data_IF_185525219878
#
_entry.id   IF_185525219878
#
_cell.length_a   1.000
_cell.length_b   1.000
_cell.length_c   1.000
_cell.angle_alpha   90.00
_cell.angle_beta   90.00
_cell.angle_gamma   90.00
#
_symmetry.space_group_name_H-M   'P 1'
#
loop_
_entity.id
_entity.type
_entity.pdbx_description
1 polymer ?
#
# COMPACT_ATOMS: atom_id res chain seq x y z
N UNK A 1 -26.18 22.59 3.68
CA UNK A 1 -26.04 21.39 2.55
C UNK A 1 -25.95 21.91 0.86
N UNK A 2 -26.98 22.96 0.40
CA UNK A 2 -26.77 23.42 -0.72
C UNK A 2 -24.89 23.75 -1.09
N UNK A 3 -24.76 24.18 -0.63
CA UNK A 3 -23.63 25.15 -0.84
C UNK A 3 -22.28 24.55 -1.36
N UNK A 4 -22.55 23.40 -0.31
CA UNK A 4 -21.44 22.46 -0.54
C UNK A 4 -21.73 21.91 -1.48
N UNK A 5 -22.66 21.03 -1.81
CA UNK A 5 -23.16 20.03 -3.24
C UNK A 5 -22.88 21.55 -4.29
N UNK A 6 -23.06 22.37 -4.43
CA UNK A 6 -22.66 23.25 -5.38
C UNK A 6 -21.65 23.09 -5.70
N UNK A 7 -20.65 23.36 -4.76
CA UNK A 7 -19.34 22.84 -5.07
C UNK A 7 -18.52 22.22 -5.58
N UNK A 8 -19.13 20.84 -5.43
CA UNK A 8 -18.42 19.72 -5.71
C UNK A 8 -18.43 19.12 -6.89
N UNK A 9 -19.60 20.19 -8.08
CA UNK A 9 -19.35 19.75 -9.44
C UNK A 9 -19.76 21.27 -10.26
N UNK A 10 -18.57 21.91 -10.17
CA UNK A 10 -18.18 22.82 -11.06
C UNK A 10 -18.58 22.43 -12.82
N UNK A 11 -19.52 22.55 -13.43
CA UNK A 11 -19.94 22.15 -14.57
C UNK A 11 -19.89 23.66 -15.36
N UNK A 12 -19.62 23.92 -16.27
CA UNK A 12 -19.85 25.22 -17.17
C UNK A 12 -21.13 25.86 -17.12
N UNK A 13 -21.85 24.64 -16.92
CA UNK A 13 -23.44 25.17 -17.28
C UNK A 13 -24.38 25.83 -16.04
N UNK A 14 -23.07 25.81 -14.20
CA UNK A 14 -23.94 26.18 -13.28
C UNK A 14 -23.22 27.22 -13.20
N UNK A 15 -23.59 28.67 -12.87
CA UNK A 15 -23.21 29.94 -12.66
C UNK A 15 -23.44 30.24 -11.71
N UNK A 16 -24.15 29.19 -10.60
CA UNK A 16 -24.02 29.00 -9.16
C UNK A 16 -22.53 29.64 -8.26
N UNK A 17 -22.03 28.81 -9.17
CA UNK A 17 -20.33 28.26 -8.30
C UNK A 17 -19.84 28.93 -7.87
N UNK A 18 -19.60 30.77 -8.28
CA UNK A 18 -19.42 31.43 -7.78
C UNK A 18 -19.21 31.63 -6.16
N UNK A 19 -20.67 31.28 -5.29
CA UNK A 19 -20.56 32.01 -4.19
C UNK A 19 -19.41 31.47 -2.83
N UNK A 20 -19.02 30.46 -3.23
CA UNK A 20 -17.77 30.65 -2.04
C UNK A 20 -16.42 31.02 -2.41
N UNK A 21 -16.00 31.17 -3.96
CA UNK A 21 -15.18 32.25 -3.98
C UNK A 21 -15.15 33.56 -4.02
N UNK A 22 -16.33 33.90 -4.60
CA UNK A 22 -17.19 35.25 -4.05
C UNK A 22 -16.72 36.04 -2.64
N UNK A 23 -17.17 35.06 -1.41
CA UNK A 23 -17.11 35.21 -0.37
C UNK A 23 -15.79 35.19 0.58
N UNK A 24 -14.67 34.05 -0.07
CA UNK A 24 -13.21 34.12 -0.13
C UNK A 24 -12.41 35.20 -0.04
N UNK A 25 -13.05 35.52 -1.89
CA UNK A 25 -12.38 36.67 -2.62
C UNK A 25 -12.59 38.00 -1.73
N UNK A 26 -14.43 38.36 -1.02
CA UNK A 26 -14.21 39.42 0.04
C UNK A 26 -13.32 39.54 1.32
N UNK A 27 -13.60 38.39 1.63
CA UNK A 27 -13.04 38.09 2.73
C UNK A 27 -11.66 37.96 3.18
N UNK A 28 -10.53 37.78 2.08
CA UNK A 28 -9.31 37.76 1.58
C UNK A 28 -8.64 38.14 0.87
N UNK A 29 -9.16 39.40 0.33
CA UNK A 29 -9.15 39.90 -0.74
C UNK A 29 -7.48 40.23 -0.72
N UNK A 30 -6.67 40.51 0.14
CA UNK A 30 -5.16 40.65 0.33
C UNK A 30 -4.04 39.61 -0.19
N UNK A 31 -4.99 38.54 -0.23
CA UNK A 31 -4.12 36.98 -0.80
C UNK A 31 -3.89 36.98 -2.14
N UNK A 32 -3.86 36.37 -3.13
CA UNK A 32 -3.08 36.20 -4.55
C UNK A 32 -4.66 35.23 -5.06
N UNK A 33 -5.44 35.41 -5.94
CA UNK A 33 -6.67 34.84 -6.04
C UNK A 33 -6.72 33.60 -6.00
N UNK A 34 -5.07 33.12 -6.82
CA UNK A 34 -5.34 31.78 -7.21
C UNK A 34 -4.75 31.06 -5.73
N UNK A 35 -4.22 31.38 -5.10
CA UNK A 35 -4.17 30.85 -3.46
C UNK A 35 -5.75 30.66 -3.08
N UNK A 36 -5.92 31.83 -3.05
CA UNK A 36 -7.28 31.70 -2.41
C UNK A 36 -8.69 30.64 -2.75
N UNK A 37 -8.36 30.29 -4.39
CA UNK A 37 -8.96 29.19 -5.16
C UNK A 37 -8.34 28.10 -4.80
N UNK A 38 -6.97 27.77 -4.58
CA UNK A 38 -6.45 26.60 -4.31
C UNK A 38 -6.71 26.23 -2.77
N UNK A 39 -6.85 27.10 -1.89
CA UNK A 39 -7.63 26.82 -0.49
C UNK A 39 -9.29 26.34 0.11
N UNK A 40 -9.76 26.85 -1.48
CA UNK A 40 -10.90 26.42 -1.78
C UNK A 40 -10.99 24.69 -2.10
N UNK A 41 -10.58 24.85 -3.10
CA UNK A 41 -11.02 23.28 -3.54
C UNK A 41 -10.29 22.40 -2.84
N UNK A 42 -9.11 22.81 -1.55
CA UNK A 42 -8.54 21.40 -1.11
C UNK A 42 -9.56 21.57 0.03
N UNK A 43 -10.23 22.27 0.51
CA UNK A 43 -11.13 22.45 1.45
C UNK A 43 -12.35 21.61 1.18
N UNK A 44 -12.89 21.29 -0.66
CA UNK A 44 -13.75 20.65 -1.14
C UNK A 44 -13.30 19.63 -1.27
N UNK A 45 -11.91 19.05 -1.69
CA UNK A 45 -11.76 17.77 -1.37
C UNK A 45 -11.71 17.03 -0.41
N UNK A 46 -11.17 17.76 0.87
CA UNK A 46 -11.34 16.95 2.37
C UNK A 46 -12.60 16.57 2.53
N UNK A 47 -13.67 17.57 2.32
CA UNK A 47 -15.10 17.40 2.79
C UNK A 47 -15.72 16.25 1.60
N UNK A 48 -15.25 15.84 0.65
CA UNK A 48 -15.94 15.41 -0.40
C UNK A 48 -15.18 13.99 -0.59
N UNK A 49 -14.04 13.89 0.04
CA UNK A 49 -13.37 12.44 0.94
C UNK A 49 -13.87 12.01 2.34
N UNK A 50 -14.39 13.22 2.93
CA UNK A 50 -14.83 12.30 4.26
C UNK A 50 -16.30 11.90 4.05
N UNK A 51 -16.90 12.70 2.70
CA UNK A 51 -18.63 12.08 2.73
C UNK A 51 -18.40 10.88 2.02
N UNK A 52 -17.37 10.67 1.06
CA UNK A 52 -17.26 9.15 0.33
C UNK A 52 -16.97 8.24 1.26
N UNK A 53 -15.98 8.16 2.16
CA UNK A 53 -15.55 7.55 3.27
C UNK A 53 -16.45 7.19 4.49
N UNK A 54 -17.70 8.25 4.62
CA UNK A 54 -18.77 7.90 5.14
C UNK A 54 -19.57 7.10 4.90
N UNK A 55 -20.08 7.40 3.62
CA UNK A 55 -20.89 6.33 3.15
C UNK A 55 -20.39 5.24 2.79
N UNK A 56 -18.83 4.84 2.54
CA UNK A 56 -18.70 3.28 2.64
C UNK A 56 -18.44 3.06 3.75
N UNK A 57 -18.12 3.73 4.81
CA UNK A 57 -18.35 3.49 6.35
C UNK A 57 -19.96 2.49 6.56
N UNK A 58 -20.95 3.77 6.01
CA UNK A 58 -21.83 3.07 6.74
C UNK A 58 -22.56 1.80 5.95
N UNK A 59 -22.27 1.12 4.85
CA UNK A 59 -22.09 0.43 4.33
C UNK A 59 -21.62 -0.82 5.23
N UNK A 60 -20.59 -1.14 5.35
CA UNK A 60 -20.32 -2.01 6.83
C UNK A 60 -20.38 -1.62 8.08
N UNK A 61 -20.00 -0.74 8.40
CA UNK A 61 -20.32 -0.18 9.57
C UNK A 61 -18.61 -0.92 10.64
N UNK A 62 -17.94 -1.51 9.78
CA UNK A 62 -16.81 -1.77 10.53
C UNK A 62 -15.46 -0.75 10.56
N UNK A 63 -14.58 -0.89 11.98
CA UNK A 63 -13.98 0.21 12.35
C UNK A 63 -14.07 1.64 12.95
N UNK A 64 -13.29 2.44 13.01
CA UNK A 64 -13.94 3.79 13.61
C UNK A 64 -14.50 4.50 12.39
N UNK A 65 -15.50 5.17 12.98
CA UNK A 65 -16.40 6.27 11.99
C UNK A 65 -15.50 7.01 11.59
N UNK A 66 -15.32 7.87 10.38
CA UNK A 66 -14.38 8.92 9.87
C UNK A 66 -14.65 10.27 10.94
N UNK A 67 -13.84 10.52 10.86
CA UNK A 67 -14.26 11.80 12.07
C UNK A 67 -13.98 13.10 11.22
N UNK A 68 -15.18 14.34 11.16
CA UNK A 68 -15.23 15.44 10.24
C UNK A 68 -14.10 15.89 10.00
N UNK A 69 -13.46 16.75 8.70
CA UNK A 69 -12.56 17.16 8.40
C UNK A 69 -12.38 18.58 9.26
N UNK A 70 -11.29 18.65 10.35
CA UNK A 70 -10.22 20.15 10.45
C UNK A 70 -9.78 20.96 9.79
N UNK A 71 -10.02 22.30 9.93
CA UNK A 71 -8.61 22.78 9.32
C UNK A 71 -7.82 22.97 10.08
N UNK A 72 -7.13 22.30 10.00
CA UNK A 72 -5.31 22.17 10.36
C UNK A 72 -4.73 22.82 9.65
N UNK A 73 -3.12 22.22 9.72
CA UNK A 73 -2.46 22.19 8.50
C UNK A 73 -2.82 22.44 7.07
N UNK A 74 -3.04 23.60 6.42
CA UNK A 74 -3.51 23.27 4.97
C UNK A 74 -2.37 24.04 3.81
N UNK A 75 -2.48 23.14 2.55
CA UNK A 75 -1.19 23.87 1.95
C UNK A 75 -1.59 23.92 0.60
N UNK A 76 -1.86 24.82 0.35
CA UNK A 76 -2.53 25.36 -0.94
C UNK A 76 -1.49 25.01 -2.15
N UNK A 77 -2.41 24.49 -3.35
CA UNK A 77 -0.91 24.49 -4.78
C UNK A 77 -0.89 25.96 -4.79
N UNK A 78 0.36 25.74 -5.37
CA UNK A 78 1.14 27.01 -6.13
C UNK A 78 0.51 26.71 -7.38
N UNK A 79 0.25 27.73 -7.97
CA UNK A 79 -0.29 26.85 -9.23
C UNK A 79 0.84 28.14 -10.13
N UNK A 80 1.45 27.10 -11.19
CA UNK A 80 2.01 27.53 -12.13
C UNK A 80 2.33 28.83 -12.76
N UNK A 81 3.02 29.53 -13.44
CA UNK A 81 2.93 31.10 -13.59
C UNK A 81 2.59 31.62 -12.73
N UNK A 82 1.78 32.05 -11.94
CA UNK A 82 1.08 32.70 -10.67
C UNK A 82 1.28 32.85 -9.18
N UNK A 83 2.26 31.62 -9.54
CA UNK A 83 2.81 31.55 -7.51
C UNK A 83 3.96 30.81 -7.93
N UNK A 84 4.19 29.55 -8.95
CA UNK A 84 5.27 29.03 -8.94
C UNK A 84 5.85 28.99 -10.75
N UNK A 85 7.30 29.26 -10.78
CA UNK A 85 7.73 29.22 -11.84
C UNK A 85 9.20 28.58 -11.43
N UNK A 86 9.35 27.96 -12.70
CA UNK A 86 10.90 27.12 -12.90
C UNK A 86 11.61 28.24 -13.36
N UNK A 87 12.79 28.15 -13.21
CA UNK A 87 13.79 29.17 -13.88
C UNK A 87 14.79 29.04 -14.54
N UNK A 88 16.04 27.39 -14.30
CA UNK A 88 17.12 26.43 -14.84
C UNK A 88 17.08 24.93 -14.14
N UNK A 89 15.54 24.48 -13.99
CA UNK A 89 16.08 23.50 -13.32
C UNK A 89 16.07 22.85 -11.62
N UNK A 90 17.00 23.99 -11.22
CA UNK A 90 17.60 23.62 -9.94
C UNK A 90 17.13 24.66 -9.36
N UNK A 91 16.60 25.59 -9.66
CA UNK A 91 15.79 26.92 -9.16
C UNK A 91 14.36 27.05 -9.44
N UNK A 92 13.99 27.72 -8.51
CA UNK A 92 12.55 28.62 -8.50
C UNK A 92 12.26 29.71 -8.19
N UNK A 93 11.23 30.12 -8.58
CA UNK A 93 10.72 31.53 -7.90
C UNK A 93 9.45 30.79 -7.65
N UNK A 94 9.08 31.47 -6.50
CA UNK A 94 7.79 31.37 -5.39
C UNK A 94 7.10 32.26 -5.02
N UNK A 95 5.84 32.84 -5.67
CA UNK A 95 5.13 33.91 -4.56
C UNK A 95 5.05 33.78 -2.99
N UNK A 96 5.58 33.91 -2.28
CA UNK A 96 5.35 34.18 -0.84
C UNK A 96 5.28 35.48 0.27
N UNK A 97 4.43 35.90 1.38
CA UNK A 97 4.42 36.67 1.82
C UNK A 97 5.25 37.19 2.73
N UNK A 98 6.49 38.01 2.43
CA UNK A 98 7.54 39.42 2.60
C UNK A 98 7.14 40.56 2.81
N UNK A 99 7.86 40.58 4.06
CA UNK A 99 7.48 42.16 4.15
C UNK A 99 6.68 42.85 3.79
N UNK A 100 5.29 42.17 4.02
CA UNK A 100 3.96 43.12 4.12
C UNK A 100 3.54 42.71 3.10
N UNK A 101 4.21 42.43 1.88
CA UNK A 101 3.83 42.08 0.43
C UNK A 101 3.72 41.22 -0.22
N UNK A 102 3.13 40.53 -1.12
CA UNK A 102 3.16 39.38 -1.80
C UNK A 102 4.36 39.55 -2.85
N UNK A 103 5.63 38.95 -2.47
CA UNK A 103 6.43 38.90 -3.66
C UNK A 103 6.70 37.46 -4.06
N UNK A 104 7.92 38.26 -5.26
CA UNK A 104 8.50 36.39 -5.68
C UNK A 104 10.10 35.93 -5.07
N UNK A 105 10.56 34.95 -4.59
CA UNK A 105 11.77 34.90 -3.72
C UNK A 105 12.09 33.58 -4.84
N UNK A 106 13.76 33.73 -5.19
CA UNK A 106 14.26 32.94 -5.92
C UNK A 106 14.46 31.52 -4.63
N UNK A 107 14.59 30.46 -5.03
CA UNK A 107 14.70 29.28 -4.14
C UNK A 107 15.12 28.45 -4.85
N UNK A 108 16.45 27.32 -4.16
CA UNK A 108 17.25 26.30 -4.93
C UNK A 108 16.46 24.85 -4.29
N UNK A 109 16.56 24.33 -5.38
CA UNK A 109 15.87 22.80 -5.51
C UNK A 109 16.85 22.09 -5.12
N UNK A 110 16.72 20.91 -4.38
CA UNK A 110 17.98 19.62 -4.01
C UNK A 110 18.11 19.05 -5.48
N UNK A 111 19.67 19.31 -5.44
CA UNK A 111 19.93 18.36 -7.06
C UNK A 111 19.31 17.13 -7.23
N UNK A 112 20.04 16.36 -6.01
CA UNK A 112 19.61 15.02 -5.79
C UNK A 112 18.23 14.60 -6.13
N UNK A 113 17.04 15.81 -5.88
CA UNK A 113 15.75 15.49 -6.12
C UNK A 113 15.48 15.70 -7.53
N UNK A 114 15.96 16.95 -8.23
CA UNK A 114 16.10 17.12 -9.35
C UNK A 114 16.07 15.85 -10.42
N UNK A 115 17.44 15.65 -9.98
CA UNK A 115 17.80 14.89 -10.73
C UNK A 115 17.13 13.01 -10.74
N UNK A 116 17.26 12.78 -9.46
CA UNK A 116 15.57 11.78 -9.26
C UNK A 116 14.34 11.98 -10.48
N UNK A 117 14.15 13.15 -10.62
CA UNK A 117 12.39 13.32 -10.94
C UNK A 117 13.21 13.04 -13.00
N UNK A 118 14.33 13.40 -13.45
CA UNK A 118 14.32 13.74 -14.26
C UNK A 118 14.91 11.92 -15.10
N UNK A 119 15.40 11.05 -14.19
CA UNK A 119 15.39 9.57 -14.51
C UNK A 119 14.12 9.07 -14.34
N UNK A 120 13.24 9.68 -12.96
CA UNK A 120 12.00 8.75 -13.09
C UNK A 120 10.57 9.04 -13.43
N UNK A 121 10.95 10.14 -13.31
CA UNK A 121 9.33 10.89 -13.92
C UNK A 121 9.30 11.72 -14.84
N UNK A 122 10.27 11.77 -16.36
CA UNK A 122 10.43 12.34 -17.18
C UNK A 122 9.13 12.28 -18.16
N UNK A 123 8.40 11.35 -18.54
CA UNK A 123 7.60 11.09 -18.94
C UNK A 123 5.93 11.12 -18.52
N UNK A 124 6.03 11.74 -17.28
CA UNK A 124 4.67 11.94 -16.36
C UNK A 124 4.42 13.61 -17.17
N UNK A 125 3.04 13.74 -16.63
CA UNK A 125 2.67 15.16 -16.56
C UNK A 125 2.89 15.57 -14.92
N UNK A 126 3.60 16.62 -14.63
CA UNK A 126 3.64 17.24 -13.80
C UNK A 126 2.76 17.98 -13.44
N UNK A 127 2.27 18.34 -11.53
CA UNK A 127 1.25 19.06 -11.23
C UNK A 127 1.50 20.06 -10.97
N UNK A 128 1.02 21.79 -10.50
CA UNK A 128 1.09 22.39 -9.79
C UNK A 128 1.92 22.09 -8.53
N UNK A 129 3.18 22.59 -7.55
CA UNK A 129 3.53 22.19 -6.59
C UNK A 129 3.08 22.69 -5.15
N UNK A 130 2.40 21.84 -3.94
CA UNK A 130 2.50 22.34 -2.81
C UNK A 130 3.96 22.89 -1.73
N UNK A 131 3.73 24.02 -1.38
CA UNK A 131 4.79 24.52 -0.30
C UNK A 131 4.54 23.88 1.02
N UNK A 132 5.25 22.53 1.36
CA UNK A 132 4.49 22.24 2.78
C UNK A 132 5.95 22.37 4.06
N UNK A 133 5.71 22.68 5.00
CA UNK A 133 6.98 22.35 6.33
C UNK A 133 6.64 21.48 6.89
N UNK A 134 8.28 20.88 7.05
CA UNK A 134 8.40 19.79 7.79
C UNK A 134 9.39 19.61 8.86
N UNK A 135 9.16 19.88 10.17
CA UNK A 135 10.17 20.42 11.07
C UNK A 135 10.70 21.62 10.72
N UNK A 136 11.39 21.41 10.57
CA UNK A 136 12.12 23.15 10.66
C UNK A 136 12.47 23.40 8.87
N UNK A 137 12.49 22.40 8.15
CA UNK A 137 13.25 22.75 6.36
C UNK A 137 11.38 23.18 5.68
N UNK A 138 11.32 23.65 4.63
CA UNK A 138 10.40 23.83 3.64
C UNK A 138 10.82 23.16 2.84
N UNK A 139 9.62 22.38 1.79
CA UNK A 139 9.30 21.44 0.64
C UNK A 139 8.75 21.83 -0.19
N UNK A 140 8.91 21.64 -1.38
CA UNK A 140 8.51 21.79 -2.47
C UNK A 140 7.86 20.28 -2.56
N UNK A 141 6.70 20.23 -3.07
CA UNK A 141 5.86 18.72 -3.06
C UNK A 141 5.39 18.55 -4.40
N UNK A 142 5.55 17.90 -5.13
CA UNK A 142 4.86 17.78 -6.69
C UNK A 142 4.52 16.27 -7.03
N UNK A 143 3.44 16.78 -7.54
CA UNK A 143 2.69 15.70 -8.28
C UNK A 143 3.42 15.00 -9.39
N UNK A 144 3.48 13.73 -9.49
CA UNK A 144 3.22 13.20 -11.30
C UNK A 144 2.41 12.46 -11.55
N UNK A 145 1.86 12.32 -12.53
CA UNK A 145 0.88 11.68 -13.26
C UNK A 145 0.81 10.77 -14.45
N UNK A 146 0.96 10.18 -14.58
CA UNK A 146 0.86 8.73 -15.62
C UNK A 146 -0.40 8.00 -15.77
N UNK A 147 -0.70 8.04 -16.88
CA UNK A 147 -1.83 6.49 -17.00
C UNK A 147 -0.97 5.20 -17.99
N UNK A 148 -1.22 4.51 -17.56
CA UNK A 148 -0.80 3.40 -17.45
C UNK A 148 -1.24 2.43 -17.74
N UNK A 149 -1.78 1.64 -18.70
CA UNK A 149 -2.77 0.40 -19.22
C UNK A 149 -2.13 -0.88 -18.53
N UNK A 150 -3.02 -1.63 -17.69
CA UNK A 150 -2.45 -2.66 -17.11
C UNK A 150 -2.81 -3.80 -17.82
N UNK A 151 -1.43 -4.73 -17.96
CA UNK A 151 -1.32 -5.88 -19.01
C UNK A 151 -2.30 -6.73 -18.62
N UNK A 152 -3.59 -6.84 -19.50
CA UNK A 152 -4.37 -8.48 -19.47
C UNK A 152 -3.81 -9.51 -20.13
N UNK A 153 -3.60 -10.50 -20.05
CA UNK A 153 -3.64 -11.59 -20.02
C UNK A 153 -4.87 -12.70 -19.50
N UNK A 154 -4.85 -13.42 -20.68
CA UNK A 154 -5.88 -14.94 -19.89
C UNK A 154 -5.30 -15.44 -18.87
N UNK A 155 -5.96 -15.61 -17.97
CA UNK A 155 -5.59 -15.89 -16.75
C UNK A 155 -4.88 -17.53 -16.56
N UNK A 156 -5.17 -18.05 -17.77
CA UNK A 156 -4.25 -19.46 -17.78
C UNK A 156 -2.67 -19.04 -18.35
N UNK A 157 -2.55 -17.87 -18.82
CA UNK A 157 -1.09 -17.60 -19.13
C UNK A 157 -0.37 -16.68 -18.22
N UNK A 158 -0.89 -16.00 -17.45
CA UNK A 158 -0.38 -15.23 -16.16
C UNK A 158 0.46 -15.81 -15.54
N UNK A 159 1.16 -15.02 -15.17
CA UNK A 159 3.24 -15.57 -14.43
C UNK A 159 2.24 -14.73 -12.65
N UNK A 160 2.20 -15.01 -11.69
CA UNK A 160 1.89 -14.78 -10.74
C UNK A 160 3.13 -14.85 -9.60
N UNK A 161 3.53 -13.62 -9.08
CA UNK A 161 4.03 -13.57 -8.20
C UNK A 161 3.35 -13.57 -7.04
N UNK A 162 3.55 -14.39 -5.72
CA UNK A 162 2.76 -14.48 -4.44
C UNK A 162 3.68 -13.87 -3.23
N UNK A 163 3.51 -13.43 -2.39
CA UNK A 163 4.03 -12.62 -1.89
C UNK A 163 3.33 -12.70 -0.51
N UNK A 164 4.21 -13.35 0.71
CA UNK A 164 3.83 -13.38 1.90
C UNK A 164 4.97 -12.99 3.11
N UNK A 165 4.19 -11.70 3.48
CA UNK A 165 4.67 -10.57 4.15
C UNK A 165 5.35 -11.25 5.83
N UNK A 166 6.24 -11.76 6.70
CA UNK A 166 6.70 -11.86 7.65
C UNK A 166 6.91 -10.76 8.25
N UNK A 167 7.10 -11.16 9.56
CA UNK A 167 7.56 -10.47 10.68
C UNK A 167 9.06 -11.00 11.56
N UNK A 168 9.37 -11.98 10.80
CA UNK A 168 10.99 -12.89 11.40
C UNK A 168 11.48 -12.78 9.76
N UNK A 169 10.96 -13.13 8.83
CA UNK A 169 11.42 -12.80 7.29
C UNK A 169 10.89 -11.67 6.81
N UNK A 170 11.14 -10.71 6.22
CA UNK A 170 10.99 -9.09 5.27
C UNK A 170 9.45 -10.07 4.50
N UNK A 171 10.46 -10.80 3.71
CA UNK A 171 9.05 -11.19 2.72
C UNK A 171 9.38 -12.46 2.14
N UNK A 172 8.75 -13.43 1.58
CA UNK A 172 8.88 -14.92 0.60
C UNK A 172 8.69 -14.33 -0.59
N UNK A 173 9.16 -14.47 -1.61
CA UNK A 173 8.08 -14.69 -2.92
C UNK A 173 8.81 -15.42 -3.21
N UNK A 174 7.39 -16.39 -4.35
CA UNK A 174 7.20 -17.47 -4.97
C UNK A 174 6.31 -17.27 -6.37
N UNK A 175 7.12 -17.50 -7.43
CA UNK A 175 6.20 -17.74 -9.18
C UNK A 175 5.76 -18.64 -9.39
N UNK A 176 4.78 -18.47 -9.40
CA UNK A 176 3.64 -19.67 -9.40
C UNK A 176 2.80 -19.25 -11.29
N UNK A 177 2.36 -20.48 -11.85
CA UNK A 177 1.98 -20.60 -12.52
C UNK A 177 0.49 -21.51 -12.77
N UNK A 178 -0.32 -21.16 -13.57
CA UNK A 178 -1.39 -21.12 -13.58
C UNK A 178 -1.59 -22.98 -13.30
N UNK A 179 -1.17 -23.43 -14.00
CA UNK A 179 -1.16 -25.48 -13.65
C UNK A 179 -0.64 -25.98 -12.44
N UNK A 180 -0.38 -25.13 -11.43
CA UNK A 180 0.27 -25.41 -9.88
C UNK A 180 2.02 -24.75 -9.96
N UNK A 181 2.45 -25.15 -11.09
CA UNK A 181 3.88 -25.58 -11.48
C UNK A 181 4.51 -24.26 -10.12
N UNK A 182 5.44 -24.17 -9.67
CA UNK A 182 5.99 -23.42 -8.77
C UNK A 182 7.55 -23.09 -9.41
N UNK A 183 7.66 -22.14 -10.56
CA UNK A 183 8.95 -22.05 -11.34
C UNK A 183 9.71 -21.04 -10.42
N UNK A 184 9.79 -20.56 -8.80
CA UNK A 184 11.00 -19.76 -8.64
C UNK A 184 10.50 -19.59 -7.16
N UNK A 185 11.42 -19.46 -6.42
CA UNK A 185 11.04 -18.52 -5.51
C UNK A 185 12.05 -17.68 -4.84
N UNK A 186 12.33 -16.54 -3.58
CA UNK A 186 13.24 -15.70 -3.26
C UNK A 186 12.97 -15.31 -1.90
N UNK A 187 13.81 -15.35 -1.36
CA UNK A 187 13.05 -14.89 0.44
C UNK A 187 14.22 -13.44 0.72
N UNK A 188 13.63 -12.72 1.42
CA UNK A 188 14.71 -11.17 1.59
C UNK A 188 14.77 -11.41 3.50
N UNK A 189 15.81 -11.61 3.80
CA UNK A 189 16.31 -11.44 4.99
C UNK A 189 16.89 -10.13 5.25
N UNK A 190 16.75 -9.44 6.44
CA UNK A 190 17.23 -7.72 6.42
C UNK A 190 17.74 -8.11 8.18
N UNK A 191 18.70 -9.32 8.55
CA UNK A 191 19.02 -9.32 10.01
C UNK A 191 19.87 -7.86 10.86
N UNK A 192 20.37 -7.15 9.90
CA UNK A 192 21.02 -5.91 10.62
C UNK A 192 20.36 -5.14 10.82
N UNK A 193 18.98 -4.79 9.72
CA UNK A 193 18.25 -3.57 10.08
C UNK A 193 17.07 -4.46 11.01
N UNK A 194 16.68 -5.69 11.38
CA UNK A 194 15.92 -5.60 12.48
C UNK A 194 16.68 -5.91 13.72
N UNK A 195 17.43 -6.30 13.85
CA UNK A 195 18.87 -5.93 15.03
C UNK A 195 18.51 -4.27 15.75
N UNK A 196 18.80 -3.71 14.59
CA UNK A 196 18.86 -2.31 14.88
C UNK A 196 17.35 -1.62 15.09
N UNK A 197 16.32 -1.92 14.46
CA UNK A 197 15.12 -1.73 15.40
C UNK A 197 14.79 -2.19 16.53
N UNK A 198 15.40 -3.86 16.89
CA UNK A 198 15.06 -4.34 18.00
C UNK A 198 15.85 -3.53 18.85
N UNK A 199 17.14 -3.06 18.76
CA UNK A 199 18.12 -2.15 19.98
C UNK A 199 17.20 -0.85 19.70
N UNK A 200 16.62 -0.01 18.86
CA UNK A 200 16.20 1.11 18.76
C UNK A 200 14.62 0.54 20.16
N UNK A 201 13.90 -0.34 19.61
CA UNK A 201 12.62 -0.39 20.70
C UNK A 201 13.28 -0.88 21.92
N UNK A 202 14.05 -1.51 22.03
CA UNK A 202 14.94 -1.54 23.71
C UNK A 202 15.26 -0.84 24.42
N UNK A 203 15.88 0.58 23.83
CA UNK A 203 15.55 1.60 24.30
C UNK A 203 14.52 2.35 24.65
N UNK A 204 13.74 2.07 23.81
CA UNK A 204 12.14 3.36 23.84
C UNK A 204 11.78 2.00 25.30
N UNK A 205 11.45 1.46 25.46
CA UNK A 205 11.05 0.39 26.63
C UNK A 205 11.90 0.70 27.68
N UNK A 206 13.05 0.64 28.07
CA UNK A 206 13.89 1.26 29.03
C UNK A 206 13.43 2.97 29.27
N UNK A 207 13.61 3.63 28.67
CA UNK A 207 12.95 5.24 28.85
C UNK A 207 11.65 4.82 29.18
N UNK A 208 10.83 4.45 29.07
CA UNK A 208 9.26 3.75 29.39
C UNK A 208 9.24 3.76 30.99
N UNK A 209 10.28 2.34 31.23
CA UNK A 209 10.28 1.97 32.68
C UNK A 209 10.96 2.90 33.42
N UNK A 210 11.81 3.66 32.54
CA UNK A 210 12.21 5.02 33.77
C UNK A 210 11.35 6.27 34.02
N UNK A 211 10.19 5.90 33.73
CA UNK A 211 9.14 7.16 33.81
C UNK A 211 8.86 7.89 32.56
N UNK A 212 9.65 7.56 31.75
CA UNK A 212 10.13 9.21 30.57
C UNK A 212 8.67 8.44 29.66
N UNK A 213 7.87 8.87 30.20
CA UNK A 213 6.29 9.01 28.79
C UNK A 213 6.58 9.65 27.27
N UNK A 214 7.12 10.80 27.36
CA UNK A 214 7.39 10.67 25.68
C UNK A 214 8.72 10.90 25.40
N UNK A 215 8.83 10.10 24.49
CA UNK A 215 10.25 9.73 23.91
C UNK A 215 10.74 10.19 22.55
N UNK A 216 9.78 11.19 21.21
CA UNK A 216 9.96 11.60 20.23
C UNK A 216 10.72 11.03 19.46
N UNK A 217 12.27 11.65 19.95
CA UNK A 217 13.46 11.16 18.85
C UNK A 217 13.81 9.38 19.00
N UNK A 218 13.72 8.94 20.17
CA UNK A 218 13.98 7.43 19.93
C UNK A 218 12.99 7.24 18.74
N UNK A 219 11.68 7.31 19.06
CA UNK A 219 10.55 7.14 18.23
C UNK A 219 11.02 7.02 16.70
N UNK A 220 11.23 8.66 16.13
CA UNK A 220 12.26 8.56 14.95
C UNK A 220 12.85 8.24 14.33
N UNK A 221 13.65 7.60 15.43
CA UNK A 221 15.01 6.54 14.59
C UNK A 221 14.69 5.44 14.75
N UNK A 222 13.59 4.68 15.27
CA UNK A 222 13.34 3.40 15.48
C UNK A 222 12.15 3.48 14.23
N UNK A 223 11.30 4.45 13.33
CA UNK A 223 10.63 4.73 12.69
C UNK A 223 11.43 5.08 11.54
N UNK A 224 12.12 5.39 11.37
CA UNK A 224 13.39 6.04 10.30
C UNK A 224 13.92 4.65 9.75
N UNK A 225 14.31 3.57 10.66
CA UNK A 225 14.58 2.31 10.38
C UNK A 225 13.63 1.01 9.86
N UNK A 226 12.73 1.99 10.04
CA UNK A 226 11.12 0.51 10.05
C UNK A 226 10.96 1.17 8.90
N UNK A 227 11.18 2.32 8.06
CA UNK A 227 10.90 2.78 6.85
C UNK A 227 11.73 2.42 5.57
N UNK A 228 13.50 2.30 6.15
CA UNK A 228 14.42 1.67 5.12
C UNK A 228 13.64 0.08 5.12
N UNK A 229 13.53 -0.66 6.06
CA UNK A 229 13.07 -2.15 5.72
C UNK A 229 11.97 -2.17 5.09
N UNK A 230 10.93 -1.10 4.94
CA UNK A 230 9.63 -1.56 4.49
C UNK A 230 10.14 -0.80 2.61
N UNK A 231 10.95 0.15 2.63
CA UNK A 231 11.39 0.42 0.99
C UNK A 231 12.52 -0.72 0.66
N UNK A 232 13.42 -1.49 1.25
CA UNK A 232 14.39 -2.65 1.20
C UNK A 232 13.09 -3.77 0.27
N UNK A 233 11.75 -3.72 1.14
CA UNK A 233 11.19 -4.65 1.10
C UNK A 233 10.21 -4.69 -0.52
N UNK A 234 10.02 -3.61 -0.64
CA UNK A 234 9.40 -3.28 -1.94
C UNK A 234 10.13 -2.94 -3.11
N UNK A 235 11.36 -2.67 -2.81
CA UNK A 235 12.45 -2.98 -3.82
C UNK A 235 12.64 -4.50 -4.09
N UNK A 236 13.06 -5.31 -3.19
CA UNK A 236 13.30 -6.59 -3.41
C UNK A 236 11.92 -7.55 -4.46
N UNK A 237 10.59 -6.72 -3.47
CA UNK A 237 9.60 -7.80 -4.29
C UNK A 237 9.49 -7.19 -5.38
N UNK A 238 9.54 -6.16 -6.26
CA UNK A 238 9.70 -5.47 -7.27
C UNK A 238 10.74 -5.92 -8.11
N UNK A 239 12.23 -6.45 -7.94
CA UNK A 239 12.99 -7.09 -8.85
C UNK A 239 12.73 -8.71 -8.41
N UNK A 240 11.95 -9.08 -7.86
CA UNK A 240 11.06 -10.71 -8.22
C UNK A 240 10.12 -10.43 -9.53
N UNK A 241 9.41 -9.91 -9.32
CA UNK A 241 8.73 -9.42 -10.34
C UNK A 241 9.11 -9.39 -11.67
N UNK A 242 10.27 -8.79 -11.57
CA UNK A 242 11.07 -8.41 -13.06
C UNK A 242 11.44 -9.57 -13.66
N UNK A 243 12.17 -10.32 -12.35
CA UNK A 243 12.92 -11.48 -12.89
C UNK A 243 12.16 -12.76 -13.01
N UNK A 244 11.03 -13.05 -12.19
CA UNK A 244 10.24 -13.91 -12.72
C UNK A 244 9.15 -13.29 -14.12
N UNK A 245 9.50 -12.08 -14.69
CA UNK A 245 8.64 -12.12 -15.53
C UNK A 245 7.51 -12.06 -14.86
N UNK A 246 6.68 -11.07 -13.96
CA UNK A 246 5.28 -11.66 -13.56
C UNK A 246 4.36 -10.49 -14.17
N UNK A 247 3.06 -11.16 -14.34
CA UNK A 247 1.96 -10.02 -14.67
C UNK A 247 1.19 -10.04 -13.87
N UNK A 248 1.22 -10.53 -12.54
CA UNK A 248 0.12 -10.04 -11.22
C UNK A 248 0.91 -10.34 -9.75
N UNK A 249 1.40 -9.21 -9.33
CA UNK A 249 2.08 -9.37 -7.80
C UNK A 249 0.54 -9.83 -6.57
N UNK A 250 0.39 -10.69 -6.14
CA UNK A 250 -0.60 -11.25 -5.22
C UNK A 250 0.01 -11.35 -3.86
N UNK A 251 -0.43 -10.41 -3.17
CA UNK A 251 -0.54 -10.33 -1.38
C UNK A 251 -1.46 -11.21 -0.73
N UNK A 252 -1.45 -11.34 0.58
CA UNK A 252 -2.44 -10.90 1.86
C UNK A 252 -3.24 -10.18 1.69
N UNK A 253 -4.82 -9.93 1.94
CA UNK A 253 -5.41 -8.79 2.52
C UNK A 253 -5.29 -9.10 3.69
N UNK A 254 -4.28 -8.13 4.67
CA UNK A 254 -4.38 -7.88 6.28
C UNK A 254 -5.22 -6.76 6.34
N UNK A 255 -6.65 -7.56 7.07
CA UNK A 255 -7.27 -6.54 8.06
C UNK A 255 -6.54 -6.30 9.47
N UNK A 256 -6.71 -5.09 9.98
CA UNK A 256 -5.70 -5.05 11.60
C UNK A 256 -6.43 -4.55 12.11
N UNK A 257 -7.99 -4.71 12.74
CA UNK A 257 -9.29 -3.79 13.11
C UNK A 257 -9.17 -4.43 14.87
N UNK A 258 -8.44 -5.74 14.92
CA UNK A 258 -8.01 -6.05 16.32
C UNK A 258 -7.10 -5.42 17.20
N UNK A 259 -7.32 -5.34 18.80
CA UNK A 259 -6.15 -5.12 19.76
C UNK A 259 -5.27 -5.84 19.78
N UNK A 260 -3.69 -5.74 19.20
CA UNK A 260 -2.51 -6.46 19.40
C UNK A 260 -2.14 -6.35 20.93
N UNK A 261 -2.19 -7.77 21.59
CA UNK A 261 -2.05 -8.46 22.85
C UNK A 261 -0.63 -9.20 22.91
N UNK A 262 -0.21 -9.36 23.90
CA UNK A 262 1.41 -10.25 24.09
C UNK A 262 2.66 -9.91 24.08
N UNK A 263 3.71 -10.39 23.88
CA UNK A 263 5.27 -9.64 24.26
C UNK A 263 5.83 -9.12 22.66
N UNK A 264 5.28 -9.62 21.25
CA UNK A 264 5.19 -9.25 20.15
C UNK A 264 4.85 -7.59 19.72
N UNK A 265 3.48 -7.07 20.69
CA UNK A 265 3.14 -6.27 20.66
C UNK A 265 3.60 -4.98 20.12
N UNK A 266 4.85 -4.52 20.16
CA UNK A 266 5.58 -3.28 19.80
C UNK A 266 6.24 -3.67 18.24
N UNK A 267 6.40 -4.90 17.52
CA UNK A 267 6.97 -4.96 16.90
C UNK A 267 5.41 -5.49 15.66
N UNK A 268 4.74 -5.91 15.89
CA UNK A 268 3.29 -5.65 15.42
C UNK A 268 2.86 -4.52 14.96
N UNK A 269 2.86 -3.69 16.31
CA UNK A 269 2.12 -2.50 15.93
C UNK A 269 3.45 -1.61 15.18
N UNK A 270 5.25 -1.80 14.86
CA UNK A 270 5.54 -1.12 13.96
C UNK A 270 5.68 -2.12 12.48
N UNK A 271 4.94 -3.28 12.45
CA UNK A 271 5.34 -3.46 11.25
C UNK A 271 4.48 -3.10 10.19
N UNK A 272 4.46 -2.29 9.17
CA UNK A 272 4.68 -1.60 8.10
C UNK A 272 4.17 -2.63 6.47
N UNK A 273 3.37 -4.01 7.05
CA UNK A 273 3.14 -4.22 5.80
C UNK A 273 2.35 -4.12 4.78
N UNK A 274 1.17 -2.61 5.20
CA UNK A 274 0.57 -1.94 4.18
C UNK A 274 0.87 -1.34 3.56
N UNK A 275 2.05 -0.17 3.84
CA UNK A 275 2.82 0.10 3.80
C UNK A 275 4.03 0.36 2.41
N UNK A 276 4.76 -1.16 2.88
CA UNK A 276 4.97 -2.31 1.84
C UNK A 276 4.21 -2.53 0.39
N UNK A 277 3.15 -3.25 1.27
CA UNK A 277 1.62 -2.80 0.19
C UNK A 277 1.30 -2.12 -0.81
N UNK A 278 1.46 -0.71 -0.55
CA UNK A 278 0.95 0.00 -1.35
C UNK A 278 2.70 0.61 -2.17
N UNK A 279 3.60 0.67 -1.39
CA UNK A 279 4.45 0.83 -2.26
C UNK A 279 4.88 -0.13 -3.55
N UNK A 280 4.25 -1.41 -3.45
CA UNK A 280 4.68 -2.04 -4.57
C UNK A 280 3.80 -1.58 -5.77
N UNK A 281 2.37 -1.30 -4.77
CA UNK A 281 1.44 -1.42 -6.33
C UNK A 281 1.59 0.09 -6.78
N UNK A 282 2.15 0.66 -6.08
CA UNK A 282 2.34 2.21 -6.63
C UNK A 282 3.75 2.23 -8.40
N UNK A 283 4.68 1.17 -7.50
CA UNK A 283 5.66 0.81 -8.81
C UNK A 283 5.76 0.15 -9.53
N UNK A 284 4.06 -1.46 -9.32
CA UNK A 284 3.86 -1.99 -10.17
C UNK A 284 2.98 -1.67 -11.12
N UNK A 285 2.01 -0.65 -10.77
CA UNK A 285 1.03 0.03 -11.91
C UNK A 285 2.29 0.48 -12.50
N UNK A 286 2.83 1.47 -12.51
CA UNK A 286 4.00 2.23 -13.33
C UNK A 286 4.31 1.32 -14.51
N UNK A 287 5.01 0.17 -14.02
CA UNK A 287 5.07 -0.40 -15.00
C UNK A 287 4.29 -1.63 -15.92
N UNK A 288 3.05 -1.50 -15.48
CA UNK A 288 1.44 -2.32 -16.40
C UNK A 288 1.53 -3.21 -15.64
N UNK A 289 1.96 -3.89 -14.04
CA UNK A 289 1.63 -4.77 -13.54
C UNK A 289 0.75 -4.70 -12.43
N UNK A 290 -0.27 -5.76 -12.54
CA UNK A 290 -1.32 -5.63 -11.77
C UNK A 290 -1.40 -6.09 -9.99
N UNK A 291 -2.11 -5.33 -9.11
CA UNK A 291 -1.64 -6.15 -7.93
C UNK A 291 -2.87 -6.48 -6.98
N UNK A 292 -3.24 -7.62 -6.45
CA UNK A 292 -4.15 -8.47 -6.24
C UNK A 292 -4.11 -8.59 -4.56
N UNK A 293 -4.84 -8.92 -3.99
CA UNK A 293 -5.19 -9.20 -2.75
C UNK A 293 -5.91 -10.10 -2.44
N UNK A 294 -5.51 -11.83 -1.72
CA UNK A 294 -6.36 -12.49 -1.55
C UNK A 294 -6.83 -13.09 -0.10
N UNK A 295 -7.51 -13.37 0.56
CA UNK A 295 -7.75 -13.64 2.12
C UNK A 295 -7.02 -14.42 2.80
N UNK A 296 -6.42 -13.64 4.00
CA UNK A 296 -5.59 -14.32 4.62
C UNK A 296 -5.64 -15.38 5.45
N UNK A 297 -6.93 -15.76 5.20
CA UNK A 297 -7.27 -16.74 6.57
C UNK A 297 -6.94 -18.12 6.81
N UNK A 298 -5.93 -18.82 6.92
CA UNK A 298 -5.41 -20.01 6.79
C UNK A 298 -4.28 -20.12 5.39
N UNK A 299 -3.77 -18.91 5.03
CA UNK A 299 -2.78 -19.46 4.34
C UNK A 299 -1.62 -20.13 4.69
N UNK A 300 -1.06 -20.04 6.34
CA UNK A 300 -0.30 -20.79 6.86
C UNK A 300 -0.76 -21.74 7.46
N UNK A 301 -1.70 -21.86 7.62
CA UNK A 301 -2.56 -23.17 8.49
C UNK A 301 -3.24 -24.44 8.02
N UNK A 302 -2.80 -24.14 6.67
CA UNK A 302 -3.15 -25.27 5.32
C UNK A 302 -2.21 -25.65 4.61
N UNK A 303 -1.59 -27.44 4.46
CA UNK A 303 -0.46 -27.69 4.21
C UNK A 303 -1.01 -27.53 2.42
N UNK A 304 0.49 -26.98 1.60
CA UNK A 304 -0.06 -26.82 0.52
C UNK A 304 -0.24 -27.93 -0.58
N UNK A 305 0.14 -28.82 -0.33
CA UNK A 305 0.04 -30.40 -0.49
C UNK A 305 -1.25 -31.02 -0.50
N UNK A 306 -2.36 -30.49 -0.05
CA UNK A 306 -3.48 -30.66 0.34
C UNK A 306 -3.98 -31.74 1.56
N UNK A 307 -3.05 -32.01 2.28
CA UNK A 307 -2.81 -32.93 3.68
C UNK A 307 -3.67 -32.58 4.70
N UNK A 308 -3.67 -30.92 4.70
CA UNK A 308 -5.04 -30.49 5.63
C UNK A 308 -3.79 -29.54 6.58
N UNK A 309 -4.46 -29.45 7.92
CA UNK A 309 -3.97 -28.28 8.95
C UNK A 309 -2.42 -28.96 9.57
N UNK A 310 -1.56 -27.74 9.37
CA UNK A 310 0.11 -27.78 9.69
C UNK A 310 0.32 -27.95 11.06
N UNK A 311 1.09 -28.73 11.68
CA UNK A 311 1.42 -28.58 12.98
C UNK A 311 2.60 -27.77 13.15
N UNK A 312 2.92 -26.63 13.88
CA UNK A 312 3.79 -26.53 14.26
C UNK A 312 4.43 -25.72 15.43
N UNK A 313 5.75 -24.88 15.95
CA UNK A 313 6.10 -24.90 17.21
C UNK A 313 5.95 -25.85 18.20
N UNK A 314 5.17 -25.60 19.04
CA UNK A 314 5.06 -26.62 20.30
C UNK A 314 3.98 -28.18 19.76
N UNK A 315 3.71 -28.04 18.83
CA UNK A 315 2.69 -28.46 18.09
C UNK A 315 2.88 -29.58 17.43
N UNK A 316 4.37 -30.17 17.21
CA UNK A 316 5.19 -30.96 16.36
C UNK A 316 6.36 -30.95 16.92
N UNK A 317 7.10 -32.04 17.70
CA UNK A 317 9.15 -32.47 18.32
C UNK A 317 9.65 -32.12 16.90
N UNK A 318 9.15 -32.46 15.59
CA UNK A 318 10.27 -32.11 14.28
C UNK A 318 10.36 -30.98 14.19
N UNK A 319 9.23 -29.64 14.46
CA UNK A 319 9.76 -28.32 14.25
C UNK A 319 11.06 -27.83 15.31
N UNK A 320 10.95 -28.36 16.22
CA UNK A 320 12.00 -28.33 17.24
C UNK A 320 11.40 -26.87 17.89
N UNK A 321 10.70 -26.30 18.35
CA UNK A 321 9.67 -25.68 18.49
C UNK A 321 9.53 -24.22 17.97
N UNK A 322 10.15 -24.46 16.17
CA UNK A 322 10.47 -23.21 15.84
C UNK A 322 9.19 -22.65 14.92
N UNK A 323 8.57 -21.64 14.85
CA UNK A 323 7.29 -21.39 13.99
C UNK A 323 7.84 -20.74 12.60
N UNK A 324 9.11 -21.16 12.17
CA UNK A 324 9.63 -20.80 10.99
C UNK A 324 9.12 -22.24 9.70
N UNK A 325 8.49 -23.09 10.58
CA UNK A 325 8.84 -24.70 9.92
C UNK A 325 7.25 -25.35 10.68
N UNK A 326 7.07 -25.29 9.05
CA UNK A 326 5.81 -27.01 9.85
C UNK A 326 5.71 -28.11 9.40
N UNK A 327 5.02 -29.52 10.27
CA UNK A 327 5.30 -30.53 9.65
C UNK A 327 3.51 -30.95 9.22
N UNK A 328 3.30 -31.01 8.06
CA UNK A 328 2.19 -31.90 7.20
C UNK A 328 1.81 -33.15 8.26
N UNK A 329 0.61 -33.46 7.47
CA UNK A 329 -0.31 -34.54 7.99
C UNK A 329 0.32 -36.17 7.27
N UNK A 330 1.38 -35.50 6.60
CA UNK A 330 2.01 -36.75 5.52
C UNK A 330 3.50 -36.78 6.11
N UNK A 331 3.76 -36.32 7.48
CA UNK A 331 5.40 -36.21 8.32
C UNK A 331 6.16 -35.33 7.77
N UNK A 332 6.34 -34.96 6.57
CA UNK A 332 6.47 -33.64 6.20
C UNK A 332 7.26 -32.87 6.50
N UNK A 333 8.40 -32.04 7.09
CA UNK A 333 8.71 -30.89 7.44
C UNK A 333 8.82 -29.92 6.62
N UNK A 334 8.80 -28.66 6.26
CA UNK A 334 7.94 -27.56 5.32
C UNK A 334 8.59 -26.10 6.06
N UNK A 335 8.60 -25.14 5.16
CA UNK A 335 8.99 -23.79 5.59
C UNK A 335 7.67 -23.12 5.25
N UNK A 336 7.14 -22.39 6.80
CA UNK A 336 5.98 -21.67 6.83
C UNK A 336 5.71 -21.02 6.15
N UNK A 337 6.54 -19.92 5.57
CA UNK A 337 6.66 -18.65 4.54
C UNK A 337 6.46 -19.18 3.47
N UNK A 338 7.32 -20.30 2.83
CA UNK A 338 7.25 -20.69 1.55
C UNK A 338 5.75 -21.82 1.39
N UNK A 339 4.86 -22.72 2.14
CA UNK A 339 3.80 -22.74 2.44
C UNK A 339 2.30 -21.76 1.63
N UNK A 340 3.11 -20.68 2.90
CA UNK A 340 1.66 -19.75 2.70
C UNK A 340 1.80 -18.74 1.70
N UNK A 341 3.20 -18.54 1.09
CA UNK A 341 3.23 -17.88 -0.45
C UNK A 341 2.29 -18.83 -1.77
N UNK A 342 2.56 -20.46 -1.37
CA UNK A 342 2.06 -20.96 -2.29
C UNK A 342 0.66 -20.87 -2.61
N UNK A 343 -0.41 -20.86 -0.93
CA UNK A 343 -1.37 -20.79 -1.03
C UNK A 343 -1.64 -19.24 -1.23
N UNK A 344 -0.99 -18.27 -1.24
CA UNK A 344 -2.04 -17.08 -1.89
C UNK A 344 -1.51 -17.05 -3.27
N UNK A 345 -0.44 -17.55 -4.03
CA UNK A 345 -0.88 -17.56 -5.21
C UNK A 345 -2.16 -18.56 -5.95
N UNK A 346 -2.05 -19.65 -5.29
CA UNK A 346 -3.21 -20.43 -5.78
C UNK A 346 -4.46 -19.77 -5.75
N UNK A 347 -4.86 -19.07 -4.22
CA UNK A 347 -5.97 -18.80 -4.31
C UNK A 347 -6.35 -17.87 -4.95
N UNK A 348 -5.42 -17.20 -5.61
CA UNK A 348 -5.68 -15.85 -6.78
C UNK A 348 -6.10 -16.64 -8.15
N UNK A 349 -5.53 -17.85 -8.55
CA UNK A 349 -5.83 -18.39 -9.86
C UNK A 349 -7.26 -19.16 -9.39
N UNK A 350 -7.36 -19.86 -8.43
CA UNK A 350 -8.71 -20.08 -8.24
C UNK A 350 -9.97 -19.16 -8.24
N UNK A 351 -9.75 -17.81 -7.79
CA UNK A 351 -10.72 -16.69 -7.32
C UNK A 351 -11.15 -16.39 -9.24
N UNK A 352 -9.75 -16.54 -9.68
CA UNK A 352 -9.78 -15.60 -11.22
C UNK A 352 -10.41 -16.69 -12.09
N UNK A 353 -10.23 -18.07 -12.07
CA UNK A 353 -10.61 -19.37 -12.58
C UNK A 353 -11.93 -19.50 -12.59
N UNK A 354 -12.72 -19.00 -11.11
CA UNK A 354 -13.78 -19.60 -11.11
C UNK A 354 -14.94 -18.85 -11.40
N UNK A 355 -14.34 -17.22 -11.33
CA UNK A 355 -14.97 -16.05 -11.80
C UNK A 355 -15.32 -16.31 -13.77
N UNK A 356 -14.33 -16.28 -14.17
CA UNK A 356 -14.12 -16.35 -15.60
C UNK A 356 -14.94 -17.92 -16.20
N UNK A 357 -15.70 -19.08 -15.38
CA UNK A 357 -16.26 -20.28 -15.43
C UNK A 357 -17.96 -19.62 -15.94
N UNK A 358 -18.65 -20.43 -16.47
CA UNK A 358 -19.99 -19.91 -16.77
C UNK A 358 -21.00 -20.29 -15.35
N UNK A 359 -21.44 -20.17 -15.14
CA UNK A 359 -22.35 -20.21 -13.84
C UNK A 359 -22.52 -21.58 -13.13
N UNK A 360 -22.94 -22.22 -14.75
CA UNK A 360 -23.46 -23.73 -14.85
C UNK A 360 -22.24 -24.92 -14.54
N UNK A 361 -20.96 -24.16 -15.00
CA UNK A 361 -19.61 -24.99 -14.82
C UNK A 361 -19.05 -24.85 -13.22
N UNK A 362 -19.31 -23.68 -12.95
CA UNK A 362 -18.52 -23.13 -11.60
C UNK A 362 -19.36 -23.86 -10.50
N UNK A 363 -20.75 -23.83 -10.80
CA UNK A 363 -21.62 -24.91 -9.92
C UNK A 363 -20.87 -26.36 -10.19
N UNK A 364 -21.02 -26.47 -11.04
CA UNK A 364 -20.38 -28.30 -11.44
C UNK A 364 -18.76 -28.71 -10.58
N UNK A 365 -18.10 -27.86 -10.37
CA UNK A 365 -17.07 -27.53 -9.81
C UNK A 365 -16.78 -27.26 -9.10
N UNK A 366 -17.84 -26.15 -8.04
CA UNK A 366 -17.74 -26.41 -6.44
C UNK A 366 -18.73 -27.89 -6.19
N UNK A 367 -19.75 -28.46 -7.07
CA UNK A 367 -20.08 -29.70 -6.03
C UNK A 367 -19.21 -30.89 -6.02
N UNK A 368 -18.00 -30.72 -7.64
CA UNK A 368 -17.52 -32.17 -7.24
C UNK A 368 -16.13 -31.78 -6.20
N UNK A 369 -15.70 -30.61 -5.87
CA UNK A 369 -15.40 -30.05 -4.56
C UNK A 369 -15.22 -29.06 -3.63
N UNK A 370 -16.03 -29.14 -2.23
CA UNK A 370 -16.51 -28.33 -1.26
C UNK A 370 -15.70 -27.31 -1.41
N UNK A 371 -14.38 -27.50 -1.08
CA UNK A 371 -13.30 -26.69 -1.06
C UNK A 371 -13.31 -25.07 -2.09
N UNK A 372 -13.74 -25.19 -3.38
CA UNK A 372 -13.87 -24.49 -3.99
C UNK A 372 -15.32 -23.02 -2.89
N UNK A 373 -15.73 -23.82 -2.98
CA UNK A 373 -16.84 -22.98 -2.44
C UNK A 373 -16.25 -21.99 -1.15
N UNK A 374 -15.78 -22.73 -0.37
CA UNK A 374 -14.59 -22.28 0.90
C UNK A 374 -13.56 -21.54 0.21
N UNK A 375 -12.77 -20.64 -0.45
CA UNK A 375 -12.37 -19.91 -0.80
C UNK A 375 -11.10 -19.85 -0.24
N UNK A 376 -11.65 -19.61 1.57
CA UNK A 376 -10.52 -19.70 2.63
C UNK A 376 -8.88 -20.98 2.81
N UNK A 377 -9.87 -22.10 2.47
CA UNK A 377 -9.63 -23.46 2.69
C UNK A 377 -8.98 -23.77 1.27
N UNK A 378 -8.44 -23.25 0.05
CA UNK A 378 -7.95 -23.72 -1.35
C UNK A 378 -6.45 -23.98 -0.58
N UNK A 379 -5.95 -24.62 -1.61
CA UNK A 379 -4.72 -24.67 -1.40
C UNK A 379 -3.75 -24.91 -2.66
N UNK A 380 -2.57 -25.27 -2.66
CA UNK A 380 -1.62 -25.12 -4.32
C UNK A 380 -2.49 -27.03 -4.67
N UNK A 381 -2.99 -27.35 -3.88
CA UNK A 381 -3.15 -29.05 -4.30
C UNK A 381 -4.33 -28.62 -5.05
N UNK A 382 -5.41 -27.87 -4.50
CA UNK A 382 -6.78 -27.72 -5.05
C UNK A 382 -6.48 -26.73 -6.56
N UNK A 383 -5.45 -25.90 -6.50
CA UNK A 383 -4.82 -25.50 -8.34
C UNK A 383 -5.12 -26.43 -9.12
N UNK A 384 -4.39 -27.43 -8.64
CA UNK A 384 -3.71 -28.50 -9.37
C UNK A 384 -4.81 -28.94 -10.04
N UNK A 385 -5.42 -29.71 -8.97
CA UNK A 385 -6.94 -30.26 -9.00
C UNK A 385 -7.72 -30.18 -10.47
N UNK A 386 -8.16 -28.37 -10.01
CA UNK A 386 -8.83 -27.51 -10.88
C UNK A 386 -8.39 -27.40 -11.95
N UNK A 387 -7.13 -27.06 -12.37
CA UNK A 387 -6.25 -27.17 -13.81
C UNK A 387 -6.59 -27.98 -14.35
N UNK A 388 -6.26 -29.71 -13.95
CA UNK A 388 -6.39 -30.96 -14.33
C UNK A 388 -7.66 -30.92 -14.96
N UNK A 389 -8.59 -30.54 -14.22
CA UNK A 389 -10.10 -30.86 -14.60
C UNK A 389 -10.74 -29.75 -15.63
N UNK A 390 -9.90 -28.73 -15.99
CA UNK A 390 -10.38 -27.95 -17.50
C UNK A 390 -9.54 -28.34 -18.17
N UNK A 391 -8.53 -29.13 -18.36
CA UNK A 391 -7.45 -29.38 -19.57
C UNK A 391 -8.18 -30.86 -20.33
N UNK A 392 -9.17 -31.28 -19.10
CA UNK A 392 -9.28 -33.00 -19.53
C UNK A 392 -10.66 -32.66 -20.19
#
# INVERSE_FOLDING_TARGET
MNALEAMTHPTAKRPEVPYCFDSADRRFYKFPSYLRRSACMEAIGKVSSYKSNLVNWEKDKRGRRPSVPVAGHVYPCLYRENMYREKDGYTARIKVFVRNTWDWITVKIRKSDVDYVKRHCSDMKQSSPTLQKRGKEWFLDFVYEKRTELAVKPILEQTVLAVDLGINSACTCSCLLSDGTVAGRRFLHLPEEEDCLGKAIGRIKKAQQHGSSKTPGLWAIAKGINDDIAVKTAAFIMECAEQFHADVIVFEHLDRTGKIRGSKKHRLHMWKASYVQSMVEGKAHRLGLRVSRVNAWGTSRYAFDGSGRVKRGKESEKTGGSYSVCEFATGKVYNCDLNASYNIGARYYIREITKSLPERERLAAEAKDPQFARRSTCTLSTLINLYAALVA
#
